data_IF_663023987253
#
_entry.id   IF_663023987253
#
_cell.length_a   1.000
_cell.length_b   1.000
_cell.length_c   1.000
_cell.angle_alpha   90.00
_cell.angle_beta   90.00
_cell.angle_gamma   90.00
#
_symmetry.space_group_name_H-M   'P 1'
#
loop_
_entity.id
_entity.type
_entity.pdbx_description
1 polymer ?
#
# COMPACT_ATOMS: atom_id res chain seq x y z
N UNK A 1 19.58 -1.39 13.24
CA UNK A 1 19.33 -0.56 12.59
C UNK A 1 21.11 0.06 12.55
N UNK A 2 22.12 0.13 10.98
CA UNK A 2 22.73 0.52 10.84
C UNK A 2 23.12 1.95 11.20
N UNK A 3 24.30 2.03 12.39
CA UNK A 3 24.94 3.55 12.46
C UNK A 3 26.47 3.49 11.74
N UNK A 4 26.31 4.59 10.56
CA UNK A 4 27.81 4.75 10.20
C UNK A 4 28.27 6.28 10.39
N UNK A 5 29.08 6.07 11.34
CA UNK A 5 29.62 6.90 11.62
C UNK A 5 30.93 7.73 10.66
N UNK A 6 30.74 8.93 10.10
CA UNK A 6 31.83 9.56 9.06
C UNK A 6 32.82 10.63 10.38
N UNK A 7 33.78 10.82 10.12
CA UNK A 7 34.54 11.84 11.24
C UNK A 7 35.43 12.39 9.77
N UNK A 8 36.11 13.35 9.70
CA UNK A 8 36.93 14.12 8.69
C UNK A 8 37.29 15.92 9.47
N UNK A 9 38.62 15.27 9.90
CA UNK A 9 39.31 16.20 10.93
C UNK A 9 38.53 16.10 12.23
N UNK A 10 37.93 17.11 12.93
CA UNK A 10 37.29 17.65 13.74
C UNK A 10 35.87 17.35 13.79
N UNK A 11 35.18 17.06 12.93
CA UNK A 11 33.84 16.90 12.22
C UNK A 11 33.56 15.71 12.57
N UNK A 12 32.79 15.05 13.06
CA UNK A 12 31.99 13.87 13.14
C UNK A 12 30.23 14.08 12.96
N UNK A 13 29.43 13.16 12.02
CA UNK A 13 28.51 12.80 11.41
C UNK A 13 27.77 11.57 11.72
N UNK A 14 26.90 11.10 12.29
CA UNK A 14 26.26 9.93 12.06
C UNK A 14 25.34 9.57 11.38
N UNK A 15 25.22 9.06 10.05
CA UNK A 15 24.21 8.58 9.45
C UNK A 15 23.40 6.55 9.94
N UNK A 16 22.33 7.32 10.10
CA UNK A 16 21.19 6.16 10.53
C UNK A 16 20.53 5.72 8.95
N UNK A 17 21.10 4.95 9.13
CA UNK A 17 20.05 3.94 7.96
C UNK A 17 19.13 2.55 8.63
N UNK A 18 17.40 3.86 8.04
CA UNK A 18 16.58 2.78 8.82
C UNK A 18 15.90 2.37 8.24
N UNK A 19 15.87 1.88 6.77
CA UNK A 19 15.66 1.42 5.46
C UNK A 19 15.89 0.77 4.27
N UNK A 20 15.48 -0.20 3.97
CA UNK A 20 16.41 -1.11 3.05
C UNK A 20 16.87 -0.24 1.70
N UNK A 21 17.66 -0.62 0.85
CA UNK A 21 17.49 0.60 -0.68
C UNK A 21 16.66 -0.33 -1.57
N UNK A 22 15.78 0.56 -1.99
CA UNK A 22 15.22 0.32 -3.36
C UNK A 22 15.56 -0.73 -3.98
N UNK A 23 16.94 -0.68 -4.57
CA UNK A 23 17.83 -2.50 -5.59
C UNK A 23 17.27 -3.23 -4.62
N UNK A 24 17.42 -3.74 -3.47
CA UNK A 24 16.93 -4.69 -2.75
C UNK A 24 15.58 -4.76 -2.55
N UNK A 25 14.78 -4.05 -2.44
CA UNK A 25 13.28 -4.08 -2.00
C UNK A 25 12.85 -4.25 -3.10
N UNK A 26 13.06 -3.92 -4.43
CA UNK A 26 12.42 -4.06 -5.72
C UNK A 26 12.81 -5.74 -5.95
N UNK A 27 13.90 -5.54 -6.13
CA UNK A 27 14.68 -7.02 -6.46
C UNK A 27 13.70 -8.19 -5.63
N UNK A 28 12.69 -8.10 -4.67
CA UNK A 28 13.03 -8.94 -3.44
C UNK A 28 11.33 -9.08 -3.84
N UNK A 29 10.40 -7.62 -4.07
CA UNK A 29 9.11 -7.51 -4.05
C UNK A 29 8.04 -8.45 -5.11
N UNK A 30 7.58 -9.43 -4.73
CA UNK A 30 6.94 -10.21 -5.70
C UNK A 30 5.89 -9.41 -6.29
N UNK A 31 5.74 -9.74 -7.42
CA UNK A 31 4.58 -9.29 -8.33
C UNK A 31 3.70 -11.07 -9.26
N UNK A 32 3.80 -11.86 -8.61
CA UNK A 32 3.09 -12.83 -8.95
C UNK A 32 1.31 -12.95 -8.68
N UNK A 33 0.91 -14.32 -9.46
CA UNK A 33 -0.80 -14.35 -8.88
C UNK A 33 -0.83 -14.56 -7.22
N UNK A 34 -1.47 -14.16 -6.53
CA UNK A 34 -1.54 -14.62 -4.95
C UNK A 34 -1.74 -15.53 -5.10
N UNK A 35 -2.35 -16.28 -5.83
CA UNK A 35 -2.62 -18.10 -4.95
C UNK A 35 -1.53 -18.69 -5.09
N UNK A 36 -0.36 -18.47 -5.60
CA UNK A 36 1.11 -18.93 -6.04
C UNK A 36 1.68 -17.96 -5.36
N UNK A 37 1.83 -17.17 -4.48
CA UNK A 37 2.64 -16.37 -3.39
C UNK A 37 2.23 -17.24 -1.89
N UNK A 38 1.19 -17.46 -1.71
CA UNK A 38 0.89 -17.90 -0.56
C UNK A 38 1.65 -18.95 0.15
N UNK A 39 2.12 -19.93 -0.77
CA UNK A 39 3.12 -21.09 -0.35
C UNK A 39 4.64 -20.73 -0.60
N UNK A 40 5.09 -19.46 -1.17
CA UNK A 40 6.51 -18.99 -1.21
C UNK A 40 6.69 -18.72 0.61
N UNK A 41 6.11 -18.52 1.21
CA UNK A 41 5.59 -18.03 2.98
C UNK A 41 5.53 -19.21 3.54
N UNK A 42 4.15 -19.91 3.66
CA UNK A 42 3.95 -20.96 4.18
C UNK A 42 2.62 -21.84 3.74
N UNK A 43 2.63 -22.94 3.47
CA UNK A 43 1.93 -24.07 3.83
C UNK A 43 0.46 -23.64 3.97
N UNK A 44 0.44 -23.55 5.69
CA UNK A 44 -0.75 -22.90 6.30
C UNK A 44 -1.57 -21.45 6.05
N UNK A 45 -0.80 -21.26 4.87
CA UNK A 45 -1.35 -19.24 4.70
C UNK A 45 -2.05 -20.31 3.20
N UNK A 46 -1.34 -21.32 2.50
CA UNK A 46 -1.93 -21.53 1.52
C UNK A 46 -3.49 -22.06 1.66
N UNK A 47 -3.01 -22.91 2.62
CA UNK A 47 -4.40 -23.85 2.84
C UNK A 47 -5.67 -22.75 3.15
N UNK A 48 -5.32 -21.70 4.22
CA UNK A 48 -6.09 -20.96 4.67
C UNK A 48 -6.77 -19.83 3.30
N UNK A 49 -5.62 -19.75 2.50
CA UNK A 49 -6.28 -18.72 1.74
C UNK A 49 -7.06 -19.18 0.51
N UNK A 50 -6.95 -20.46 0.43
CA UNK A 50 -7.72 -21.56 -0.69
C UNK A 50 -8.96 -22.47 0.28
N UNK A 51 -9.25 -21.87 1.27
CA UNK A 51 -9.99 -22.44 1.94
C UNK A 51 -12.11 -22.31 1.33
N UNK A 52 -11.93 -23.99 1.63
CA UNK A 52 -14.04 -23.25 0.75
C UNK A 52 -14.68 -22.75 1.93
N UNK A 53 -14.45 -22.68 2.83
CA UNK A 53 -15.10 -22.02 4.02
C UNK A 53 -14.91 -20.71 3.28
N UNK A 54 -15.31 -19.77 2.97
CA UNK A 54 -15.62 -18.27 2.00
C UNK A 54 -15.13 -17.33 3.27
N UNK A 55 -15.83 -17.44 4.82
CA UNK A 55 -15.43 -16.20 6.05
C UNK A 55 -13.66 -16.91 6.10
N UNK A 56 -13.61 -17.86 6.46
CA UNK A 56 -12.33 -18.09 6.44
C UNK A 56 -11.51 -17.48 5.13
N UNK A 57 -11.28 -18.20 3.94
CA UNK A 57 -10.57 -17.52 2.87
C UNK A 57 -10.63 -15.83 3.18
N UNK A 58 -11.82 -15.04 2.89
CA UNK A 58 -11.91 -13.45 3.06
C UNK A 58 -10.57 -12.87 4.18
N UNK A 59 -10.15 -14.17 4.65
CA UNK A 59 -9.92 -13.27 5.97
C UNK A 59 -7.86 -13.54 5.66
N UNK A 60 -7.58 -14.39 4.87
CA UNK A 60 -6.30 -14.63 4.18
C UNK A 60 -5.73 -14.33 3.11
N UNK A 61 -7.00 -14.13 1.85
CA UNK A 61 -6.43 -13.87 0.52
C UNK A 61 -5.74 -12.42 0.07
N UNK A 62 -5.61 -11.48 0.60
CA UNK A 62 -4.64 -10.50 1.05
C UNK A 62 -3.39 -10.70 0.75
N UNK A 63 -2.63 -10.66 -0.15
CA UNK A 63 -1.57 -10.84 -0.11
C UNK A 63 -0.32 -9.39 0.07
N UNK A 64 -1.20 -8.31 -0.10
CA UNK A 64 -0.42 -7.02 -0.17
C UNK A 64 0.70 -6.84 1.02
N UNK A 65 0.32 -7.11 2.59
CA UNK A 65 0.97 -6.86 3.20
C UNK A 65 1.84 -8.41 3.27
N UNK A 66 2.01 -9.18 2.94
CA UNK A 66 2.87 -10.47 2.78
C UNK A 66 3.92 -10.14 2.20
N UNK A 67 3.32 -9.65 0.80
CA UNK A 67 4.61 -8.82 -0.19
C UNK A 67 5.62 -7.99 0.15
N UNK A 68 5.05 -7.23 0.94
CA UNK A 68 6.02 -5.93 1.41
C UNK A 68 6.37 -6.51 2.51
N UNK A 69 5.99 -7.43 3.43
CA UNK A 69 6.69 -8.59 4.76
C UNK A 69 7.81 -8.93 3.67
N UNK A 70 7.63 -10.18 2.94
CA UNK A 70 8.55 -10.73 1.94
C UNK A 70 9.92 -9.80 1.66
N UNK A 71 9.48 -8.63 1.02
CA UNK A 71 10.67 -7.95 -0.20
C UNK A 71 11.42 -7.06 1.37
N UNK A 72 10.58 -6.72 2.43
CA UNK A 72 11.80 -6.14 3.37
C UNK A 72 12.66 -6.93 4.30
N UNK A 73 11.93 -8.21 4.76
CA UNK A 73 12.68 -9.33 5.10
C UNK A 73 13.99 -9.30 4.18
N UNK A 74 14.33 -9.94 3.22
CA UNK A 74 14.87 -10.03 2.10
C UNK A 74 15.74 -9.23 1.83
N UNK A 75 15.56 -7.84 1.77
CA UNK A 75 16.39 -6.72 1.75
C UNK A 75 17.25 -6.48 2.75
N UNK A 76 16.92 -6.82 3.93
CA UNK A 76 18.17 -6.51 5.12
C UNK A 76 17.04 -6.06 6.14
N UNK A 77 16.04 -5.30 6.14
CA UNK A 77 14.97 -5.24 7.27
C UNK A 77 14.36 -5.85 7.80
N UNK A 78 14.38 -7.25 8.47
CA UNK A 78 14.35 -7.82 9.19
C UNK A 78 13.09 -7.34 9.69
N UNK A 79 11.95 -8.33 10.09
CA UNK A 79 10.78 -7.93 10.71
C UNK A 79 10.90 -8.40 11.96
N UNK A 80 10.41 -7.86 13.35
CA UNK A 80 10.69 -8.91 14.53
C UNK A 80 9.25 -9.83 14.44
N UNK A 81 9.30 -10.78 15.16
CA UNK A 81 7.77 -11.28 15.92
C UNK A 81 6.63 -9.94 16.06
N UNK A 82 5.35 -10.47 15.15
CA UNK A 82 4.34 -9.40 15.30
C UNK A 82 3.73 -9.86 16.71
N UNK A 83 3.86 -8.82 17.53
CA UNK A 83 3.19 -8.75 18.94
C UNK A 83 1.86 -8.85 18.99
N UNK A 84 1.00 -8.23 17.98
CA UNK A 84 -0.40 -7.88 17.83
C UNK A 84 -1.67 -8.09 16.82
N UNK A 85 -0.88 -8.90 15.64
CA UNK A 85 -1.51 -9.39 14.59
C UNK A 85 -1.15 -10.62 14.21
N UNK A 86 -1.73 -11.01 12.66
CA UNK A 86 -1.59 -12.34 12.19
C UNK A 86 -0.47 -11.82 11.48
N UNK A 87 0.00 -12.87 11.85
CA UNK A 87 1.69 -12.80 10.72
C UNK A 87 2.12 -14.87 10.52
N UNK A 88 2.96 -15.24 10.01
CA UNK A 88 3.42 -16.25 9.12
C UNK A 88 5.00 -16.07 9.53
N UNK A 89 5.68 -17.29 10.13
CA UNK A 89 6.75 -17.66 10.02
C UNK A 89 7.01 -18.77 8.59
N UNK A 90 8.07 -17.97 7.66
CA UNK A 90 8.54 -18.47 6.89
C UNK A 90 8.92 -19.98 6.32
N UNK A 91 8.55 -20.93 6.25
CA UNK A 91 8.73 -22.13 6.11
C UNK A 91 10.27 -22.52 5.61
N UNK A 92 10.46 -22.07 4.33
CA UNK A 92 12.03 -21.76 3.92
C UNK A 92 13.16 -20.73 4.43
N UNK A 93 12.38 -19.69 4.56
CA UNK A 93 13.32 -18.41 4.93
C UNK A 93 13.34 -17.92 6.87
N UNK A 94 12.46 -18.57 7.27
CA UNK A 94 12.47 -18.75 8.68
C UNK A 94 12.36 -17.20 9.46
N UNK A 95 11.92 -16.50 8.44
CA UNK A 95 11.56 -15.08 8.70
C UNK A 95 9.96 -14.60 8.80
N UNK A 96 9.45 -13.82 9.36
CA UNK A 96 8.45 -13.57 10.12
C UNK A 96 7.58 -12.50 9.28
N UNK A 97 6.78 -13.02 8.49
CA UNK A 97 5.49 -12.49 7.63
C UNK A 97 4.52 -11.59 7.93
N UNK A 98 4.21 -10.33 8.71
CA UNK A 98 3.09 -9.65 8.94
C UNK A 98 1.82 -9.27 7.55
N UNK A 99 1.19 -9.72 8.37
CA UNK A 99 -0.20 -10.23 6.84
C UNK A 99 -1.04 -8.95 6.84
N UNK A 100 -1.11 -8.43 7.42
CA UNK A 100 -1.95 -6.70 8.34
C UNK A 100 -1.41 -5.77 7.75
N UNK A 101 -1.72 -5.13 7.18
CA UNK A 101 -1.36 -3.84 6.81
C UNK A 101 -1.42 -2.79 7.56
N UNK A 102 -2.52 -2.56 7.93
CA UNK A 102 -2.54 -1.35 9.73
C UNK A 102 -1.38 -1.71 10.38
N UNK A 103 -0.91 -2.87 10.60
CA UNK A 103 0.10 -3.44 11.97
C UNK A 103 1.48 -2.98 11.14
N UNK A 104 1.92 -3.95 10.51
CA UNK A 104 2.86 -3.56 9.68
C UNK A 104 3.30 -2.01 9.34
N UNK A 105 2.04 -0.96 9.01
CA UNK A 105 1.96 0.46 8.92
C UNK A 105 2.77 0.67 9.75
N UNK A 106 1.98 0.57 10.74
CA UNK A 106 2.18 1.20 12.56
C UNK A 106 3.82 1.16 12.79
N UNK A 107 4.27 -0.48 12.21
CA UNK A 107 5.24 -0.50 12.54
C UNK A 107 6.62 -0.16 11.95
N UNK A 108 6.38 0.66 10.13
CA UNK A 108 7.38 0.89 9.53
C UNK A 108 6.93 2.42 9.73
N UNK A 109 6.12 3.47 10.49
CA UNK A 109 5.78 4.29 10.91
C UNK A 109 6.74 4.66 11.88
N UNK A 110 6.95 3.38 12.64
CA UNK A 110 8.11 3.54 14.46
C UNK A 110 8.87 3.62 13.92
N UNK A 111 9.17 2.52 12.70
CA UNK A 111 10.98 2.41 12.23
C UNK A 111 11.79 3.09 11.27
N UNK A 112 10.60 3.63 10.72
CA UNK A 112 11.14 4.85 9.26
C UNK A 112 11.09 5.97 9.61
N UNK A 113 10.32 6.50 10.64
CA UNK A 113 9.90 7.67 11.11
C UNK A 113 8.41 8.07 10.25
N UNK A 114 8.17 9.57 10.44
CA UNK A 114 6.94 9.88 9.55
C UNK A 114 7.48 10.01 8.01
N UNK A 115 6.66 9.61 7.26
CA UNK A 115 6.99 9.64 5.13
C UNK A 115 7.34 10.52 5.20
N UNK A 116 8.36 10.71 4.19
CA UNK A 116 8.81 11.75 3.54
C UNK A 116 7.65 12.75 3.08
N UNK A 117 6.69 12.02 2.00
CA UNK A 117 5.81 12.50 1.94
C UNK A 117 4.21 11.31 2.60
N UNK A 118 3.47 12.72 3.42
CA UNK A 118 2.27 11.89 3.58
C UNK A 118 1.42 13.36 3.35
N UNK A 119 -0.23 12.61 2.91
CA UNK A 119 -1.48 13.34 2.70
C UNK A 119 -2.34 13.22 3.29
N UNK A 120 -3.52 13.55 3.93
CA UNK A 120 -4.55 12.99 4.43
C UNK A 120 -5.84 13.53 3.20
N UNK A 121 -6.60 12.16 2.69
CA UNK A 121 -7.16 13.53 1.60
C UNK A 121 -8.52 13.66 2.43
N UNK A 122 -9.60 14.63 1.73
CA UNK A 122 -10.40 15.13 2.09
C UNK A 122 -11.57 14.01 1.73
N UNK A 123 -12.58 13.30 2.90
CA UNK A 123 -13.93 12.39 2.96
C UNK A 123 -14.31 12.62 1.63
N UNK A 124 -15.17 12.31 0.68
CA UNK A 124 -15.45 11.85 -0.45
C UNK A 124 -16.85 12.02 0.22
N UNK A 125 -17.58 12.68 0.38
CA UNK A 125 -19.02 12.73 0.86
C UNK A 125 -19.69 13.76 -0.18
N UNK A 126 -20.59 13.35 -0.46
CA UNK A 126 -21.68 14.10 -1.40
C UNK A 126 -23.22 13.45 -0.90
N UNK A 127 -24.00 14.55 -0.77
CA UNK A 127 -25.89 14.23 -0.65
C UNK A 127 -26.77 13.26 -1.62
N UNK A 128 -26.57 12.03 -0.81
CA UNK A 128 -26.85 10.78 -1.91
C UNK A 128 -28.40 11.15 -2.10
N UNK A 129 -29.41 11.41 -1.34
CA UNK A 129 -31.27 11.06 -1.17
C UNK A 129 -31.27 12.36 -2.11
N UNK A 130 -30.86 13.54 -2.53
CA UNK A 130 -31.51 14.33 -3.57
C UNK A 130 -32.22 14.05 -4.62
N UNK A 131 -33.16 14.85 -4.71
CA UNK A 131 -34.51 14.86 -5.85
C UNK A 131 -33.84 15.43 -7.07
N UNK A 132 -32.26 15.60 -7.02
CA UNK A 132 -31.57 15.86 -8.17
C UNK A 132 -31.65 15.57 -9.67
N UNK A 133 -31.35 16.05 -10.11
CA UNK A 133 -31.61 15.58 -11.69
C UNK A 133 -30.19 14.70 -11.58
N UNK A 134 -30.47 13.84 -12.84
CA UNK A 134 -28.89 12.96 -12.77
C UNK A 134 -28.03 13.42 -13.74
N UNK A 135 -27.70 14.27 -14.18
CA UNK A 135 -27.05 15.18 -14.68
C UNK A 135 -25.90 16.20 -13.81
N UNK A 136 -26.91 16.87 -13.00
CA UNK A 136 -26.56 17.51 -11.75
C UNK A 136 -25.54 16.64 -10.76
N UNK A 137 -25.89 15.75 -10.29
CA UNK A 137 -25.56 14.67 -9.68
C UNK A 137 -23.95 13.91 -10.13
N UNK A 138 -24.09 13.77 -11.39
CA UNK A 138 -23.12 13.45 -11.85
C UNK A 138 -21.89 14.50 -12.26
N UNK A 139 -22.50 15.93 -12.32
CA UNK A 139 -21.24 16.80 -12.63
C UNK A 139 -20.82 16.99 -11.48
N UNK A 140 -21.67 17.35 -10.03
CA UNK A 140 -20.69 17.37 -8.69
C UNK A 140 -20.12 16.53 -8.23
N UNK A 141 -20.12 15.12 -8.61
CA UNK A 141 -19.64 13.61 -8.21
C UNK A 141 -18.21 14.13 -9.12
N UNK A 142 -18.69 14.41 -10.26
CA UNK A 142 -16.86 14.32 -11.27
C UNK A 142 -15.82 16.06 -10.80
N UNK A 143 -16.72 16.74 -10.43
CA UNK A 143 -16.30 17.99 -9.74
C UNK A 143 -14.93 17.73 -8.06
N UNK A 144 -16.08 16.95 -7.50
CA UNK A 144 -15.37 16.35 -6.54
C UNK A 144 -13.74 15.73 -6.86
N UNK A 145 -14.16 14.72 -7.95
CA UNK A 145 -12.95 13.81 -8.03
C UNK A 145 -11.86 14.67 -9.06
N UNK A 146 -12.40 15.32 -9.34
CA UNK A 146 -10.93 16.53 -9.96
C UNK A 146 -10.99 17.09 -8.89
N UNK A 147 -11.20 18.09 -7.86
CA UNK A 147 -10.67 18.71 -7.28
C UNK A 147 -9.51 17.64 -6.53
N UNK A 148 -10.11 16.23 -6.02
CA UNK A 148 -9.37 15.21 -5.32
C UNK A 148 -8.31 15.05 -6.52
N UNK A 149 -7.78 14.89 -7.37
CA UNK A 149 -7.21 14.46 -8.19
C UNK A 149 -5.80 15.50 -8.32
N UNK A 150 -6.08 16.64 -8.32
CA UNK A 150 -5.62 18.06 -8.13
C UNK A 150 -4.45 17.46 -7.02
N UNK A 151 -5.61 17.52 -5.94
CA UNK A 151 -4.80 17.71 -4.57
C UNK A 151 -3.98 16.24 -4.42
N UNK A 152 -3.70 15.12 -4.74
CA UNK A 152 -2.71 14.46 -4.87
C UNK A 152 -1.83 14.71 -5.96
N UNK A 153 -2.21 14.95 -7.06
CA UNK A 153 -1.01 15.74 -8.16
C UNK A 153 0.14 16.73 -6.94
N UNK A 154 -0.57 17.73 -6.73
CA UNK A 154 -0.13 19.12 -6.10
C UNK A 154 0.87 18.35 -5.01
N UNK A 155 0.11 17.55 -3.81
CA UNK A 155 0.25 17.28 -2.75
C UNK A 155 1.45 15.94 -2.37
N UNK A 156 1.22 15.08 -3.67
CA UNK A 156 2.03 13.63 -3.56
C UNK A 156 2.48 13.59 -4.66
N UNK A 157 2.28 13.28 -6.33
CA UNK A 157 2.69 12.83 -7.46
C UNK A 157 3.75 13.79 -7.64
N UNK A 158 3.53 15.40 -7.61
CA UNK A 158 4.77 15.93 -7.79
C UNK A 158 5.91 15.97 -6.72
N UNK A 159 5.62 15.44 -5.48
CA UNK A 159 7.03 15.20 -4.57
C UNK A 159 7.46 14.21 -4.87
N UNK A 160 7.16 13.16 -4.95
CA UNK A 160 7.47 11.10 -5.31
C UNK A 160 7.75 11.58 -6.67
N UNK A 161 7.71 12.13 -8.12
CA UNK A 161 7.85 12.05 -9.26
C UNK A 161 9.86 12.34 -9.07
N UNK A 162 9.98 10.57 -9.71
CA UNK A 162 11.50 10.03 -10.05
C UNK A 162 12.33 9.57 -8.66
N UNK A 163 11.18 9.65 -7.81
CA UNK A 163 11.86 9.23 -6.19
C UNK A 163 11.58 7.47 -6.63
N UNK A 164 11.77 7.29 -6.14
CA UNK A 164 11.80 5.74 -5.49
C UNK A 164 10.86 5.14 -4.19
N UNK A 165 10.34 4.07 -3.73
CA UNK A 165 10.05 3.76 -2.25
C UNK A 165 8.65 2.89 -2.10
N UNK A 166 8.57 3.07 -0.93
CA UNK A 166 7.30 2.25 -0.32
C UNK A 166 6.35 3.47 -0.35
N UNK A 167 5.09 3.07 -0.87
CA UNK A 167 3.79 3.57 -0.57
C UNK A 167 2.83 3.12 0.35
N UNK A 168 2.06 4.00 0.92
CA UNK A 168 0.77 3.17 1.74
C UNK A 168 -0.71 3.69 1.88
N UNK A 169 -1.65 3.26 1.42
CA UNK A 169 -2.39 3.72 1.40
C UNK A 169 -3.16 4.11 2.63
N UNK A 170 -3.68 4.24 3.60
CA UNK A 170 -5.31 4.17 4.60
C UNK A 170 -6.39 4.13 3.27
N UNK A 171 -7.44 2.99 3.78
CA UNK A 171 -8.52 2.73 3.19
C UNK A 171 -9.66 2.56 3.99
N UNK A 172 -10.27 3.53 4.15
CA UNK A 172 -12.04 2.99 4.44
C UNK A 172 -12.89 2.60 3.39
N UNK A 173 -13.92 1.65 4.03
CA UNK A 173 -14.97 0.85 3.68
C UNK A 173 -14.70 -0.67 3.25
N UNK A 174 -13.60 -1.03 3.21
CA UNK A 174 -13.03 -2.50 3.23
C UNK A 174 -13.24 -2.89 4.19
N UNK A 175 -14.05 -4.39 4.58
CA UNK A 175 -14.21 -4.87 5.42
C UNK A 175 -12.90 -6.27 5.59
N UNK A 176 -12.45 -6.50 4.68
CA UNK A 176 -10.50 -7.15 4.74
C UNK A 176 -9.68 -6.72 5.03
N UNK A 177 -9.32 -4.97 4.91
CA UNK A 177 -8.24 -4.30 4.61
C UNK A 177 -8.56 -2.91 5.51
N UNK A 178 -7.31 -2.44 5.88
CA UNK A 178 -7.62 -1.25 6.40
C UNK A 178 -6.20 0.10 5.32
N UNK A 179 -6.11 -0.70 4.01
CA UNK A 179 -5.14 -0.15 3.38
C UNK A 179 -4.63 -0.61 2.13
N UNK A 180 -3.49 -0.65 1.51
CA UNK A 180 -2.90 -1.26 0.37
C UNK A 180 -1.77 -0.65 0.39
N UNK A 181 -0.78 -1.57 0.16
CA UNK A 181 0.72 -1.44 0.14
C UNK A 181 0.96 -1.76 -1.07
N UNK A 182 2.30 -0.52 -2.02
CA UNK A 182 2.79 -1.11 -2.48
C UNK A 182 4.12 -0.57 -3.07
N UNK A 183 4.99 -0.57 -4.21
CA UNK A 183 6.19 0.38 -4.73
C UNK A 183 5.74 1.13 -5.77
N UNK A 184 6.67 2.43 -5.67
CA UNK A 184 6.64 3.48 -6.30
C UNK A 184 7.75 3.40 -6.97
N UNK A 185 7.95 3.29 -8.28
CA UNK A 185 9.48 3.23 -9.18
C UNK A 185 9.66 4.74 -9.93
N UNK A 186 9.11 5.38 -9.47
CA UNK A 186 10.06 6.99 -9.66
C UNK A 186 8.88 7.37 -10.93
N UNK A 187 7.62 6.46 -11.31
CA UNK A 187 6.73 7.13 -12.67
C UNK A 187 5.39 5.88 -12.13
N UNK A 188 5.48 4.57 -11.68
CA UNK A 188 4.12 3.95 -11.70
C UNK A 188 4.44 3.17 -10.23
N UNK A 189 3.26 2.63 -9.92
CA UNK A 189 2.31 1.82 -9.16
C UNK A 189 3.13 0.37 -9.49
N UNK A 190 3.46 0.12 -8.45
CA UNK A 190 3.96 -2.07 -9.10
C UNK A 190 2.31 -2.57 -8.41
N UNK A 191 2.11 -2.89 -9.05
CA UNK A 191 0.76 -3.89 -9.08
C UNK A 191 1.20 -5.54 -9.16
N UNK A 192 0.59 -6.14 -8.53
CA UNK A 192 0.60 -7.93 -8.70
C UNK A 192 -0.48 -8.23 -9.40
N UNK A 193 -0.84 -9.01 -10.38
CA UNK A 193 -1.61 -9.70 -11.05
C UNK A 193 -2.79 -10.34 -9.88
N UNK A 194 -4.09 -10.40 -10.32
CA UNK A 194 -5.09 -11.01 -9.20
C UNK A 194 -5.54 -9.83 -7.98
N UNK A 195 -4.83 -8.81 -8.05
CA UNK A 195 -5.14 -7.65 -6.78
C UNK A 195 -6.16 -7.13 -7.88
N UNK A 196 -6.13 -7.04 -9.18
CA UNK A 196 -7.56 -6.64 -10.40
C UNK A 196 -8.56 -7.02 -9.80
N UNK A 197 -9.23 -5.97 -8.88
CA UNK A 197 -10.27 -6.68 -8.98
C UNK A 197 -11.10 -6.12 -10.09
N UNK A 198 -11.52 -6.80 -11.00
CA UNK A 198 -12.19 -6.51 -12.24
C UNK A 198 -13.68 -5.24 -12.13
N UNK A 199 -13.19 -4.18 -11.09
CA UNK A 199 -14.23 -3.52 -10.96
C UNK A 199 -13.30 -2.43 -10.80
N UNK A 200 -12.99 -1.27 -11.33
CA UNK A 200 -13.17 -0.15 -10.82
C UNK A 200 -13.08 1.17 -11.23
N UNK A 201 -14.04 1.57 -12.26
CA UNK A 201 -13.71 2.73 -12.68
C UNK A 201 -12.47 3.34 -13.47
N UNK A 202 -12.38 3.46 -14.45
CA UNK A 202 -11.44 4.02 -15.34
C UNK A 202 -11.73 5.67 -15.34
N UNK A 203 -11.17 6.19 -15.24
CA UNK A 203 -11.21 7.53 -16.25
C UNK A 203 -10.52 7.23 -17.38
N UNK A 204 -10.43 7.01 -18.34
CA UNK A 204 -10.40 6.80 -19.70
C UNK A 204 -9.41 7.99 -20.30
N UNK A 205 -8.20 7.92 -20.46
CA UNK A 205 -7.31 9.19 -21.26
C UNK A 205 -6.94 8.08 -21.64
N UNK A 206 -7.00 7.91 -23.20
CA UNK A 206 -5.75 7.22 -24.02
C UNK A 206 -5.36 5.62 -23.70
N UNK A 207 -6.51 5.29 -22.95
CA UNK A 207 -6.18 3.23 -22.87
C UNK A 207 -5.00 2.89 -22.00
N UNK A 208 -4.79 4.24 -20.99
CA UNK A 208 -3.58 3.38 -19.95
C UNK A 208 -4.38 3.98 -18.42
N UNK A 209 -4.52 2.47 -17.52
CA UNK A 209 -4.39 2.50 -16.15
C UNK A 209 -3.99 3.09 -15.42
N UNK A 210 -3.70 4.04 -14.94
CA UNK A 210 -2.44 4.70 -13.70
C UNK A 210 -2.86 5.05 -12.53
N UNK A 211 -2.55 4.41 -11.26
CA UNK A 211 -2.43 5.68 -9.95
C UNK A 211 -4.11 5.24 -9.36
N UNK A 212 -4.60 3.90 -9.74
CA UNK A 212 -5.65 3.79 -9.31
C UNK A 212 -6.29 4.04 -7.58
N UNK A 213 -4.98 3.85 -6.50
CA UNK A 213 -5.06 3.81 -5.36
C UNK A 213 -4.76 5.38 -5.17
N UNK A 214 -4.37 5.87 -5.67
CA UNK A 214 -3.91 7.64 -4.72
C UNK A 214 -5.31 8.02 -4.53
N UNK A 215 -5.91 8.43 -5.54
CA UNK A 215 -7.02 8.81 -5.85
C UNK A 215 -8.75 8.47 -5.54
N UNK A 216 -8.54 6.69 -5.31
CA UNK A 216 -9.62 6.17 -4.93
C UNK A 216 -11.03 6.27 -4.42
N UNK A 217 -11.86 6.20 -5.09
CA UNK A 217 -13.48 6.31 -4.59
C UNK A 217 -14.46 5.49 -5.56
N UNK A 218 -14.73 4.58 -4.58
CA UNK A 218 -15.68 3.33 -5.02
C UNK A 218 -17.04 3.39 -4.42
N UNK A 219 -18.20 3.43 -4.70
CA UNK A 219 -19.31 3.61 -4.18
C UNK A 219 -20.39 2.43 -4.29
N UNK A 220 -21.02 1.92 -3.59
CA UNK A 220 -21.87 0.84 -3.28
C UNK A 220 -23.31 1.83 -2.97
N UNK A 221 -24.38 1.41 -3.19
CA UNK A 221 -25.55 1.81 -2.90
C UNK A 221 -25.33 1.90 -1.05
N UNK A 222 -24.88 1.25 -0.31
CA UNK A 222 -24.85 1.25 1.22
C UNK A 222 -23.64 2.11 1.73
N UNK A 223 -22.45 2.32 0.48
CA UNK A 223 -21.62 2.60 1.46
C UNK A 223 -20.21 3.25 0.20
N UNK A 224 -19.41 4.31 1.01
CA UNK A 224 -18.29 4.37 -0.02
C UNK A 224 -16.73 4.14 0.62
N UNK A 225 -15.96 3.34 -0.41
CA UNK A 225 -14.46 3.09 0.13
C UNK A 225 -14.01 4.28 -0.89
N UNK A 226 -13.00 4.81 0.22
CA UNK A 226 -12.07 5.64 -0.26
C UNK A 226 -10.65 5.68 0.40
N UNK A 227 -9.71 6.13 -0.63
CA UNK A 227 -8.18 6.20 0.16
C UNK A 227 -8.59 7.66 1.02
N UNK A 228 -8.19 7.37 2.68
CA UNK A 228 -7.92 8.41 3.26
C UNK A 228 -7.10 9.33 3.58
N UNK A 229 -5.71 8.45 3.19
CA UNK A 229 -4.36 9.13 3.55
C UNK A 229 -3.37 8.19 2.23
N UNK A 230 -2.24 8.96 2.11
CA UNK A 230 -1.36 8.33 1.79
C UNK A 230 0.39 8.78 2.19
N UNK A 231 1.27 7.47 2.26
CA UNK A 231 2.33 8.26 3.17
C UNK A 231 3.10 7.24 1.72
N UNK A 232 4.20 7.70 1.86
CA UNK A 232 5.41 7.41 1.01
C UNK A 232 6.82 7.37 1.76
N UNK A 233 7.61 7.13 1.50
CA UNK A 233 8.82 6.65 2.89
C UNK A 233 10.29 6.44 1.20
N UNK A 234 10.65 7.27 0.59
CA UNK A 234 11.68 7.27 -0.79
C UNK A 234 12.60 5.89 0.32
N UNK A 235 13.38 4.85 -0.50
CA UNK A 235 14.32 4.55 -0.66
C UNK A 235 15.64 4.63 -2.03
N UNK A 236 16.76 4.73 -1.15
CA UNK A 236 18.05 5.15 -1.84
C UNK A 236 18.30 3.94 -2.53
#
# INVERSE_FOLDING_TARGET
MKKIKVKTGDKESTLKINRPSWKNMFSHYKTMESAEFYSIVSSQWDKSAKSEDERVRKQWENTCAGRMSYALNHSGFILPKNPKGLAMIGEKDGYNHWLRVRELREYLKKSFGKGDVEYPLPAFNYDKNTSMDINEKVKKIKEKMDERIKLVKDNILEKIKGKKGIVVFEVSGWSNASGHFTLWDGEYLLYAPGHDVESTYEYYINGFIYNYYFWFVQETNSKIYQTNKIIFWELK
#
